data_IF_220495967885
#
_entry.id   IF_220495967885
#
_cell.length_a   1.000
_cell.length_b   1.000
_cell.length_c   1.000
_cell.angle_alpha   90.00
_cell.angle_beta   90.00
_cell.angle_gamma   90.00
#
_symmetry.space_group_name_H-M   'P 1'
#
loop_
_entity.id
_entity.type
_entity.pdbx_description
1 polymer ?
#
# COMPACT_ATOMS: atom_id res chain seq x y z
N UNK A 1 3.79 -20.98 18.17
CA UNK A 1 3.92 -20.35 16.83
C UNK A 1 3.90 -21.02 15.95
N UNK A 2 2.61 -22.00 15.78
CA UNK A 2 2.09 -22.12 14.32
C UNK A 2 0.24 -22.70 14.60
N UNK A 3 -0.28 -21.04 15.10
CA UNK A 3 -1.81 -21.12 14.71
C UNK A 3 -1.87 -21.28 13.07
N UNK A 4 -1.42 -20.73 12.58
CA UNK A 4 -1.76 -20.51 11.29
C UNK A 4 -1.32 -21.67 10.25
N UNK A 5 -0.62 -22.70 10.34
CA UNK A 5 0.03 -23.86 9.98
C UNK A 5 -0.65 -25.34 9.23
N UNK A 6 -2.06 -24.70 9.68
CA UNK A 6 -2.33 -26.15 9.58
C UNK A 6 -3.70 -25.89 8.69
N UNK A 7 -3.82 -25.01 7.78
CA UNK A 7 -4.87 -25.29 6.60
C UNK A 7 -6.48 -24.87 7.21
N UNK A 8 -6.64 -24.92 8.73
CA UNK A 8 -7.81 -24.45 8.91
C UNK A 8 -8.77 -23.54 9.20
N UNK A 9 -7.54 -22.30 8.86
CA UNK A 9 -8.08 -21.21 8.74
C UNK A 9 -8.12 -20.43 7.82
N UNK A 10 -9.47 -19.59 7.48
CA UNK A 10 -9.81 -19.15 6.39
C UNK A 10 -8.39 -18.00 5.44
N UNK A 11 -8.65 -17.69 4.38
CA UNK A 11 -7.62 -16.93 4.17
C UNK A 11 -7.43 -15.09 4.22
N UNK A 12 -8.88 -14.92 5.07
CA UNK A 12 -8.87 -13.41 5.58
C UNK A 12 -7.78 -13.32 7.17
N UNK A 13 -8.14 -14.17 7.52
CA UNK A 13 -7.02 -14.56 8.79
C UNK A 13 -5.53 -14.28 8.14
N UNK A 14 -5.29 -15.12 7.70
CA UNK A 14 -3.87 -15.44 6.86
C UNK A 14 -3.74 -14.03 6.33
N UNK A 15 -4.27 -13.63 5.85
CA UNK A 15 -4.33 -11.99 4.75
C UNK A 15 -3.82 -10.89 5.68
N UNK A 16 -4.47 -11.45 7.11
CA UNK A 16 -4.66 -10.11 7.84
C UNK A 16 -3.62 -10.68 8.85
N UNK A 17 -3.04 -11.27 9.56
CA UNK A 17 -1.82 -11.70 9.59
C UNK A 17 -0.88 -11.67 8.93
N UNK A 18 -0.41 -11.86 8.24
CA UNK A 18 0.57 -11.49 7.11
C UNK A 18 1.04 -9.98 7.02
N UNK A 19 -0.57 -9.06 7.11
CA UNK A 19 -0.20 -8.06 6.97
C UNK A 19 0.30 -6.96 7.87
N UNK A 20 -0.05 -7.40 9.47
CA UNK A 20 0.66 -7.32 10.52
C UNK A 20 2.46 -7.39 10.75
N UNK A 21 2.98 -9.16 10.07
CA UNK A 21 4.02 -9.40 10.25
C UNK A 21 5.02 -8.60 8.96
N UNK A 22 4.50 -8.49 8.07
CA UNK A 22 4.88 -7.31 7.01
C UNK A 22 5.28 -5.83 7.76
N UNK A 23 4.26 -5.33 8.31
CA UNK A 23 4.06 -3.98 8.68
C UNK A 23 5.28 -3.88 9.70
N UNK A 24 5.03 -4.88 10.49
CA UNK A 24 6.47 -4.77 11.67
C UNK A 24 7.66 -4.55 11.11
N UNK A 25 7.77 -5.67 10.41
CA UNK A 25 8.96 -5.76 9.59
C UNK A 25 9.50 -4.49 8.51
N UNK A 26 8.18 -3.97 8.26
CA UNK A 26 8.90 -2.93 7.57
C UNK A 26 9.33 -1.43 8.48
N UNK A 27 8.76 -1.54 9.70
CA UNK A 27 8.84 -0.48 11.17
C UNK A 27 10.34 -0.68 11.72
N UNK A 28 10.66 -1.87 12.24
CA UNK A 28 12.00 -2.69 12.27
C UNK A 28 12.91 -2.46 11.58
N UNK A 29 12.96 -2.37 10.14
CA UNK A 29 13.67 -2.91 9.31
C UNK A 29 14.62 -4.48 9.17
N UNK A 30 13.66 -5.15 9.72
CA UNK A 30 13.92 -6.61 9.62
C UNK A 30 13.80 -6.88 7.72
N UNK A 31 14.35 -7.12 7.25
CA UNK A 31 14.55 -7.78 5.86
C UNK A 31 14.86 -9.16 6.19
N UNK A 32 15.42 -9.55 6.82
CA UNK A 32 15.85 -11.22 6.74
C UNK A 32 14.59 -12.01 7.00
N UNK A 33 13.76 -11.51 8.09
CA UNK A 33 12.23 -12.01 8.16
C UNK A 33 11.66 -11.69 6.75
N UNK A 34 11.56 -10.73 6.22
CA UNK A 34 10.74 -11.29 5.22
C UNK A 34 11.25 -11.58 4.16
N UNK A 35 12.46 -11.30 3.41
CA UNK A 35 12.93 -12.86 3.09
C UNK A 35 12.92 -13.91 2.99
N UNK A 36 12.85 -14.03 4.38
CA UNK A 36 12.60 -15.59 4.84
C UNK A 36 10.80 -16.00 4.57
N UNK A 37 10.12 -15.27 4.91
CA UNK A 37 8.87 -15.16 4.33
C UNK A 37 8.22 -15.61 2.95
N UNK A 38 9.00 -14.37 2.58
CA UNK A 38 8.96 -14.74 0.61
C UNK A 38 8.88 -15.68 0.42
N UNK A 39 10.35 -16.50 0.48
CA UNK A 39 10.88 -17.72 0.03
C UNK A 39 9.72 -19.12 0.23
N UNK A 40 8.87 -18.68 1.21
CA UNK A 40 7.91 -19.88 1.80
C UNK A 40 6.54 -19.49 1.90
N UNK A 41 6.46 -17.60 1.05
CA UNK A 41 4.79 -17.46 1.10
C UNK A 41 4.26 -18.02 -0.04
N UNK A 42 3.19 -18.77 -0.25
CA UNK A 42 2.10 -19.29 -1.75
C UNK A 42 1.66 -17.95 -2.33
N UNK A 43 1.91 -17.83 -3.40
CA UNK A 43 1.29 -16.78 -4.33
C UNK A 43 0.29 -16.88 -4.73
N UNK A 44 -0.81 -16.10 -4.17
CA UNK A 44 -2.58 -16.55 -4.74
C UNK A 44 -2.44 -16.43 -5.87
N UNK A 45 -3.53 -17.44 -6.73
CA UNK A 45 -3.13 -17.49 -8.12
C UNK A 45 -4.10 -16.16 -9.25
N UNK A 46 -5.05 -15.66 -7.91
CA UNK A 46 -5.66 -14.62 -8.49
C UNK A 46 -5.90 -13.44 -8.46
N UNK A 47 -6.52 -12.31 -8.02
CA UNK A 47 -6.64 -11.25 -7.47
C UNK A 47 -7.96 -10.29 -7.27
N UNK A 48 -8.69 -10.99 -7.55
CA UNK A 48 -10.21 -10.75 -7.59
C UNK A 48 -10.92 -10.44 -6.73
N UNK A 49 -10.76 -10.24 -5.38
CA UNK A 49 -11.45 -10.16 -4.70
C UNK A 49 -10.55 -9.26 -3.64
N UNK A 50 -10.87 -8.64 -2.15
CA UNK A 50 -10.75 -7.91 -1.15
C UNK A 50 -9.24 -8.73 -0.81
N UNK A 51 -9.55 -10.00 -0.22
CA UNK A 51 -8.69 -11.11 0.90
C UNK A 51 -7.18 -11.38 -0.26
N UNK A 52 -7.52 -11.47 -1.31
CA UNK A 52 -6.56 -11.49 -2.12
C UNK A 52 -5.16 -10.80 -3.05
N UNK A 53 -6.35 -9.45 -2.86
CA UNK A 53 -5.62 -8.51 -3.05
C UNK A 53 -4.76 -8.07 -1.86
N UNK A 54 -5.52 -8.31 -0.66
CA UNK A 54 -4.83 -8.15 0.62
C UNK A 54 -3.05 -9.10 0.86
N UNK A 55 -3.33 -9.90 -0.01
CA UNK A 55 -2.35 -11.23 0.17
C UNK A 55 -1.46 -10.58 -0.82
N UNK A 56 -1.31 -10.25 -1.70
CA UNK A 56 -0.76 -9.48 -3.00
C UNK A 56 0.17 -8.43 -2.68
N UNK A 57 -0.74 -7.22 -1.67
CA UNK A 57 0.00 -6.45 -1.31
C UNK A 57 1.17 -6.60 -0.14
N UNK A 58 0.84 -7.75 0.62
CA UNK A 58 1.51 -7.85 1.55
C UNK A 58 3.10 -8.91 1.01
N UNK A 59 2.93 -9.12 0.16
CA UNK A 59 4.14 -9.57 -0.73
C UNK A 59 5.05 -8.04 -1.31
N UNK A 60 3.76 -7.58 -2.08
CA UNK A 60 4.85 -6.15 -2.86
C UNK A 60 5.31 -5.37 -1.72
N UNK A 61 4.69 -5.26 -0.61
CA UNK A 61 5.18 -4.34 0.65
C UNK A 61 6.46 -5.14 1.31
N UNK A 62 7.08 -6.46 1.53
CA UNK A 62 7.97 -7.44 1.84
C UNK A 62 9.14 -6.84 0.62
N UNK A 63 9.50 -7.03 -0.53
CA UNK A 63 9.59 -7.01 -2.35
C UNK A 63 9.57 -5.55 -1.74
N UNK A 64 9.47 -4.13 -1.57
CA UNK A 64 9.81 -3.19 -1.23
C UNK A 64 10.75 -2.81 -0.19
N UNK A 65 10.41 -3.45 1.08
CA UNK A 65 11.49 -3.38 2.49
C UNK A 65 12.57 -4.27 1.84
N UNK A 66 12.62 -5.06 1.41
CA UNK A 66 14.30 -6.09 0.28
C UNK A 66 14.60 -4.66 -0.34
N UNK A 67 14.13 -3.83 -1.37
CA UNK A 67 14.82 -2.81 -2.04
C UNK A 67 14.29 -3.67 -3.95
N UNK A 68 13.35 -4.66 -4.07
CA UNK A 68 12.97 -5.07 -4.69
C UNK A 68 12.00 -4.58 -5.58
N UNK A 69 11.99 -3.24 -6.09
CA UNK A 69 11.07 -2.47 -6.65
C UNK A 69 10.48 -2.89 -8.09
N UNK A 70 11.03 -3.54 -8.73
CA UNK A 70 10.62 -4.15 -10.32
C UNK A 70 9.25 -4.70 -10.07
N UNK A 71 9.66 -6.01 -9.23
CA UNK A 71 8.56 -7.22 -8.98
C UNK A 71 7.29 -6.09 -8.13
N UNK A 72 7.87 -5.71 -7.35
CA UNK A 72 6.58 -5.18 -6.37
C UNK A 72 5.92 -4.23 -7.79
N UNK A 73 6.81 -3.43 -8.47
CA UNK A 73 6.03 -2.13 -9.34
C UNK A 73 5.16 -3.15 -9.82
N UNK A 74 5.40 -4.47 -10.89
CA UNK A 74 4.47 -5.28 -11.45
C UNK A 74 3.30 -5.84 -11.22
N UNK A 75 3.64 -6.52 -9.82
CA UNK A 75 2.62 -6.98 -8.59
C UNK A 75 1.38 -5.52 -8.42
N UNK A 76 1.69 -4.11 -7.91
CA UNK A 76 0.86 -3.10 -8.05
C UNK A 76 0.38 -2.88 -8.94
N UNK A 77 0.98 -2.78 -10.30
CA UNK A 77 0.08 -2.51 -11.68
C UNK A 77 -1.12 -3.75 -12.16
N UNK A 78 -0.42 -4.23 -11.84
CA UNK A 78 -1.80 -5.53 -12.05
C UNK A 78 -3.12 -5.43 -10.69
N UNK A 79 -2.48 -5.66 -9.74
CA UNK A 79 -3.60 -5.45 -8.75
C UNK A 79 -4.23 -3.94 -9.27
N UNK A 80 -3.87 -2.77 -9.47
CA UNK A 80 -4.89 -1.44 -10.10
C UNK A 80 -5.16 -1.66 -11.10
N UNK A 81 -4.92 -2.62 -12.02
CA UNK A 81 -6.01 -2.99 -13.00
C UNK A 81 -7.34 -3.33 -12.33
N UNK A 82 -7.07 -4.38 -11.67
CA UNK A 82 -7.71 -5.65 -11.19
C UNK A 82 -9.17 -5.01 -10.53
N UNK A 83 -8.22 -4.08 -9.52
CA UNK A 83 -9.28 -3.55 -8.31
C UNK A 83 -10.32 -2.38 -9.12
N UNK A 84 -9.44 -1.67 -10.71
CA UNK A 84 -10.49 -0.60 -11.62
C UNK A 84 -11.86 -1.78 -12.00
N UNK A 85 -11.42 -2.64 -12.50
CA UNK A 85 -12.18 -3.56 -13.57
C UNK A 85 -13.53 -4.52 -12.46
N UNK A 86 -12.96 -5.11 -11.39
CA UNK A 86 -13.87 -5.00 -10.45
C UNK A 86 -14.64 -4.30 -9.10
N UNK A 87 -14.15 -2.98 -9.70
CA UNK A 87 -14.56 -2.02 -9.02
C UNK A 87 -14.04 -1.61 -7.33
N UNK A 88 -13.01 -2.42 -6.80
CA UNK A 88 -13.01 -2.63 -5.89
C UNK A 88 -12.09 -1.05 -5.22
N UNK A 89 -12.79 0.18 -5.00
CA UNK A 89 -12.51 1.38 -4.70
C UNK A 89 -11.44 1.38 -3.63
N UNK A 90 -11.78 0.85 -2.21
CA UNK A 90 -10.63 -0.05 -1.11
C UNK A 90 -9.82 0.05 -1.19
N UNK A 91 -9.25 -1.04 -2.07
CA UNK A 91 -7.88 -1.88 -2.70
C UNK A 91 -6.96 -0.45 -3.67
N UNK A 92 -8.19 -0.74 -4.72
CA UNK A 92 -7.58 0.85 -5.73
C UNK A 92 -6.70 1.80 -4.50
N UNK A 93 -7.31 2.40 -3.58
CA UNK A 93 -6.64 3.11 -2.63
C UNK A 93 -5.39 2.62 -1.93
N UNK A 94 -5.69 1.77 -1.23
CA UNK A 94 -4.24 1.12 -0.82
C UNK A 94 -2.92 0.77 -1.70
N UNK A 95 -3.69 -0.05 -3.30
CA UNK A 95 -2.57 -0.17 -3.90
C UNK A 95 -1.76 0.97 -4.66
N UNK A 96 -2.25 2.41 -4.62
CA UNK A 96 -1.80 3.42 -4.77
C UNK A 96 -1.25 3.81 -3.91
N UNK A 97 -1.27 3.75 -2.46
CA UNK A 97 -0.55 4.36 -1.81
C UNK A 97 1.05 3.12 -1.67
N UNK A 98 0.66 2.36 -1.46
CA UNK A 98 1.76 1.43 -1.40
C UNK A 98 3.13 1.49 -3.22
N UNK A 99 2.07 1.95 -4.16
CA UNK A 99 2.84 1.93 -5.06
C UNK A 99 3.73 3.34 -5.24
N UNK A 100 3.22 4.53 -4.67
CA UNK A 100 3.47 5.75 -4.34
C UNK A 100 4.84 5.42 -3.20
N UNK A 101 4.66 4.53 -2.09
CA UNK A 101 5.73 4.57 -1.12
C UNK A 101 6.69 3.88 -2.03
N UNK A 102 6.77 2.68 -3.04
CA UNK A 102 7.57 2.20 -3.74
C UNK A 102 8.30 3.55 -4.57
N UNK A 103 7.69 4.07 -5.28
CA UNK A 103 8.31 5.15 -6.05
C UNK A 103 9.20 6.01 -5.37
N UNK A 104 8.81 6.42 -4.21
CA UNK A 104 9.30 7.16 -3.01
C UNK A 104 10.38 6.74 -2.76
N UNK A 105 10.38 5.74 -2.21
CA UNK A 105 12.04 4.76 -1.71
C UNK A 105 12.79 4.38 -2.82
N UNK A 106 12.12 4.28 -4.00
CA UNK A 106 12.67 3.98 -5.76
C UNK A 106 13.58 5.18 -6.00
N UNK A 107 13.47 6.66 -5.19
CA UNK A 107 14.13 7.78 -5.66
C UNK A 107 12.97 8.46 -6.80
N UNK A 108 11.98 7.77 -7.50
CA UNK A 108 11.25 8.45 -8.18
C UNK A 108 10.52 9.63 -8.34
N UNK A 109 10.49 10.48 -6.95
CA UNK A 109 9.56 11.23 -6.66
C UNK A 109 8.54 12.18 -7.22
N UNK A 110 8.62 12.02 -8.87
CA UNK A 110 7.95 12.74 -9.91
C UNK A 110 6.48 11.46 -9.99
N UNK A 111 7.04 10.32 -9.95
CA UNK A 111 5.99 8.90 -10.14
C UNK A 111 5.38 8.43 -8.63
N UNK A 112 5.61 9.11 -7.74
CA UNK A 112 5.24 9.13 -6.00
C UNK A 112 4.63 10.12 -6.20
N UNK A 113 4.35 11.18 -6.92
CA UNK A 113 3.66 12.52 -6.27
C UNK A 113 2.53 12.64 -7.91
N UNK A 114 2.55 12.30 -8.78
CA UNK A 114 1.39 11.29 -9.61
C UNK A 114 0.72 10.65 -9.33
N UNK A 115 1.40 9.28 -8.42
CA UNK A 115 0.21 8.58 -8.04
C UNK A 115 -0.14 8.92 -6.67
N UNK A 116 0.73 9.45 -5.77
CA UNK A 116 -0.29 9.95 -4.83
C UNK A 116 -1.24 11.16 -5.19
N UNK A 117 -1.43 11.99 -6.09
CA UNK A 117 -2.39 12.91 -6.62
C UNK A 117 -3.52 11.86 -6.99
N UNK A 118 -3.47 10.66 -7.83
CA UNK A 118 -4.29 10.01 -8.36
C UNK A 118 -5.80 9.25 -7.05
N UNK A 119 -4.41 8.90 -6.19
CA UNK A 119 -4.94 8.60 -4.70
C UNK A 119 -5.80 9.47 -3.71
N UNK A 120 -4.97 10.75 -3.64
CA UNK A 120 -6.02 12.12 -3.32
C UNK A 120 -7.47 12.55 -4.11
N UNK A 121 -7.25 11.76 -5.70
CA UNK A 121 -8.66 12.35 -6.62
C UNK A 121 -9.67 10.76 -6.19
N UNK A 122 -9.28 9.76 -5.74
CA UNK A 122 -9.97 8.80 -5.44
C UNK A 122 -10.54 8.94 -3.83
N UNK A 123 -9.96 9.55 -3.28
CA UNK A 123 -10.15 9.86 -1.67
C UNK A 123 -10.95 10.79 -1.69
N UNK A 124 -10.91 11.79 -2.77
CA UNK A 124 -12.42 12.23 -2.87
C UNK A 124 -13.81 12.39 -3.26
N UNK A 125 -13.44 10.87 -3.94
CA UNK A 125 -14.38 10.77 -4.57
C UNK A 125 -15.54 9.57 -3.57
N UNK A 126 -14.59 8.83 -2.76
CA UNK A 126 -14.72 7.79 -1.72
C UNK A 126 -14.76 7.87 -0.37
N UNK A 127 -14.27 8.86 -0.03
CA UNK A 127 -14.22 9.19 1.07
C UNK A 127 -13.13 8.53 1.99
N UNK A 128 -12.36 7.36 1.43
CA UNK A 128 -11.28 6.49 2.14
C UNK A 128 -9.73 7.44 2.68
N UNK A 129 -10.31 8.15 3.56
CA UNK A 129 -8.72 8.87 4.08
C UNK A 129 -8.02 7.92 5.05
N UNK A 130 -8.38 6.68 5.60
CA UNK A 130 -7.98 6.30 7.07
C UNK A 130 -6.74 5.25 6.36
N UNK A 131 -6.44 4.85 5.00
CA UNK A 131 -5.56 3.94 4.85
C UNK A 131 -4.39 5.52 4.17
N UNK A 132 -4.24 6.70 4.10
CA UNK A 132 -3.17 7.25 4.29
C UNK A 132 -3.10 7.62 5.74
N UNK A 133 -3.87 7.81 6.80
CA UNK A 133 -3.69 7.53 7.77
C UNK A 133 -2.47 6.14 8.56
N UNK A 134 -3.22 5.38 8.28
CA UNK A 134 -2.15 4.05 8.71
C UNK A 134 -1.03 4.18 8.19
N UNK A 135 -0.52 5.12 7.04
CA UNK A 135 0.53 4.91 6.56
C UNK A 135 1.90 5.95 7.69
N UNK A 136 1.51 6.92 8.43
CA UNK A 136 1.50 7.65 9.36
C UNK A 136 2.83 8.81 8.90
N UNK A 137 3.67 9.20 9.56
CA UNK A 137 4.51 10.18 9.29
C UNK A 137 5.22 10.63 7.88
N UNK A 138 5.61 9.09 7.39
CA UNK A 138 5.88 8.88 6.11
C UNK A 138 5.04 9.58 4.84
N UNK A 139 3.68 9.82 5.50
CA UNK A 139 2.91 9.99 4.56
C UNK A 139 2.94 11.62 4.71
N UNK A 140 2.49 12.03 5.91
CA UNK A 140 2.27 13.61 6.24
C UNK A 140 3.48 14.17 5.99
N UNK A 141 5.05 13.66 5.51
CA UNK A 141 6.23 14.27 4.61
C UNK A 141 5.95 14.43 3.31
N UNK A 142 5.40 13.64 2.82
CA UNK A 142 4.88 13.28 0.98
C UNK A 142 4.06 14.44 0.74
N UNK A 143 2.98 14.51 1.51
CA UNK A 143 1.77 15.51 1.45
C UNK A 143 1.81 16.75 1.88
N UNK A 144 2.71 17.33 2.83
CA UNK A 144 3.53 18.73 2.71
C UNK A 144 4.32 19.02 1.90
N UNK A 145 5.08 17.96 1.20
CA UNK A 145 5.88 18.21 0.28
C UNK A 145 5.06 18.96 -0.92
N UNK A 146 3.62 17.81 -0.92
CA UNK A 146 3.03 17.75 -2.65
C UNK A 146 2.13 19.09 -2.35
N UNK A 147 1.45 19.66 -1.02
CA UNK A 147 1.13 20.71 -0.81
C UNK A 147 2.53 22.27 -0.78
N UNK A 148 3.18 22.26 -0.57
CA UNK A 148 4.19 23.34 -0.75
C UNK A 148 5.10 23.75 -2.86
N UNK A 149 4.57 22.67 -3.06
CA UNK A 149 4.86 22.54 -4.36
C UNK A 149 3.68 23.65 -5.08
N UNK A 150 2.78 23.82 -4.49
CA UNK A 150 1.46 24.90 -5.05
C UNK A 150 0.51 24.32 -6.37
N UNK A 151 0.70 23.05 -6.48
CA UNK A 151 0.49 22.47 -7.80
C UNK A 151 -0.62 21.56 -7.98
N UNK A 152 -1.43 21.34 -6.60
CA UNK A 152 -2.44 21.03 -6.40
C UNK A 152 -3.74 21.76 -6.50
N UNK A 153 -4.83 20.53 -7.29
CA UNK A 153 -6.20 21.88 -7.17
C UNK A 153 -7.05 21.36 -5.81
N UNK A 154 -7.60 22.43 -5.77
CA UNK A 154 -8.03 23.00 -4.38
C UNK A 154 -8.89 22.10 -3.63
N UNK A 155 -9.51 21.10 -4.61
CA UNK A 155 -10.31 19.98 -4.17
C UNK A 155 -9.24 19.45 -3.47
N UNK A 156 -7.71 18.72 -3.72
CA UNK A 156 -6.99 17.52 -3.30
C UNK A 156 -6.36 18.32 -2.20
N UNK A 157 -6.04 19.59 -2.69
CA UNK A 157 -5.36 20.49 -1.35
C UNK A 157 -6.01 20.05 -0.12
N UNK A 158 -7.26 20.74 -0.14
CA UNK A 158 -8.32 20.63 1.37
C UNK A 158 -8.19 18.81 2.07
N UNK A 159 -8.36 17.99 1.09
CA UNK A 159 -8.08 16.82 1.28
C UNK A 159 -7.28 16.47 2.07
N UNK A 160 -5.72 16.36 0.93
CA UNK A 160 -4.34 16.47 1.44
C UNK A 160 -4.02 17.09 3.04
N UNK A 161 -4.49 18.29 3.44
CA UNK A 161 -4.78 19.10 4.78
C UNK A 161 -5.30 18.20 5.72
N UNK A 162 -6.40 17.92 5.32
CA UNK A 162 -7.53 16.81 6.17
C UNK A 162 -6.88 15.71 6.68
N UNK A 163 -6.44 15.17 5.63
CA UNK A 163 -5.37 13.75 6.14
C UNK A 163 -4.18 14.21 7.36
N UNK A 164 -3.74 15.20 6.88
CA UNK A 164 -2.57 15.57 7.69
C UNK A 164 -2.74 15.91 9.48
N UNK A 165 -3.96 16.45 9.37
CA UNK A 165 -4.87 16.59 9.99
C UNK A 165 -5.24 15.09 11.43
N UNK A 166 -4.87 14.40 10.75
CA UNK A 166 -5.87 12.60 11.67
C UNK A 166 -4.80 12.41 12.05
N UNK A 167 -3.18 12.46 10.67
CA UNK A 167 -2.14 11.79 11.32
C UNK A 167 -1.56 12.47 12.10
N UNK A 168 -1.60 13.95 12.87
CA UNK A 168 -0.52 14.47 14.08
C UNK A 168 -1.62 14.51 15.11
#
# INVERSE_FOLDING_TARGET
ENLLGNGKYHSDWISNANKVRVIYWQMTGDKAAAANWLRHTAKPEFANNHFLQGQWRNIARAQILLGEFEPAEIVLEELNENARSLRLMSDLNRNLLLLNQLYWQAGRKSDAQRVLLDALKLANRTGFISHFVIEGEAMAQQLRQLIQLNTLPELEQHRAQRILREIN
#
